data_IF_995649240514
#
_entry.id   IF_995649240514
#
_cell.length_a   1.000
_cell.length_b   1.000
_cell.length_c   1.000
_cell.angle_alpha   90.00
_cell.angle_beta   90.00
_cell.angle_gamma   90.00
#
_symmetry.space_group_name_H-M   'P 1'
#
loop_
_entity.id
_entity.type
_entity.pdbx_description
1 polymer ?
#
# COMPACT_ATOMS: atom_id res chain seq x y z
N UNK A 1 -5.32 1.09 16.32
CA UNK A 1 -5.72 -0.46 16.18
C UNK A 1 -5.35 -0.68 14.65
N UNK A 2 -4.74 -1.61 14.78
CA UNK A 2 -3.82 -2.44 13.68
C UNK A 2 -4.85 -2.92 12.49
N UNK A 3 -5.71 -2.34 12.28
CA UNK A 3 -7.09 -3.29 11.62
C UNK A 3 -6.21 -4.02 10.06
N UNK A 4 -5.63 -3.62 9.68
CA UNK A 4 -5.14 -4.08 8.05
C UNK A 4 -4.08 -5.04 8.78
N UNK A 5 -3.04 -5.05 9.38
CA UNK A 5 -2.21 -6.02 10.30
C UNK A 5 -2.79 -7.53 10.99
N UNK A 6 -3.81 -7.13 11.50
CA UNK A 6 -4.26 -8.27 12.00
C UNK A 6 -5.94 -8.76 11.06
N UNK A 7 -6.39 -8.11 10.02
CA UNK A 7 -6.72 -8.75 9.45
C UNK A 7 -5.82 -9.60 8.07
N UNK A 8 -4.47 -9.46 8.10
CA UNK A 8 -3.54 -9.99 7.54
C UNK A 8 -3.42 -11.26 8.24
N UNK A 9 -2.96 -11.05 9.66
CA UNK A 9 -2.66 -12.17 10.60
C UNK A 9 -3.67 -13.40 10.45
N UNK A 10 -4.91 -13.19 10.64
CA UNK A 10 -6.22 -13.47 10.65
C UNK A 10 -5.86 -14.79 9.50
N UNK A 11 -5.48 -14.50 8.44
CA UNK A 11 -5.26 -15.59 7.61
C UNK A 11 -4.56 -17.15 7.60
N UNK A 12 -3.54 -16.90 8.61
CA UNK A 12 -2.57 -18.06 9.38
C UNK A 12 -1.70 -18.61 8.60
N UNK A 13 -1.07 -17.66 7.70
CA UNK A 13 0.07 -17.82 6.66
C UNK A 13 1.13 -17.59 7.30
N UNK A 14 1.87 -18.18 7.38
CA UNK A 14 3.38 -17.99 8.29
C UNK A 14 4.25 -16.98 7.17
N UNK A 15 4.35 -17.30 6.08
CA UNK A 15 5.61 -16.48 5.69
C UNK A 15 4.54 -14.87 5.32
N UNK A 16 5.14 -14.38 5.31
CA UNK A 16 4.78 -12.91 5.47
C UNK A 16 4.62 -12.20 4.24
N UNK A 17 5.20 -12.39 2.95
CA UNK A 17 5.44 -12.10 1.75
C UNK A 17 4.21 -12.79 1.39
N UNK A 18 3.41 -14.00 1.28
CA UNK A 18 2.86 -14.63 1.16
C UNK A 18 1.27 -14.33 1.72
N UNK A 19 1.45 -13.81 2.81
CA UNK A 19 0.37 -13.33 3.60
C UNK A 19 -0.19 -12.22 2.93
N UNK A 20 0.44 -11.17 2.99
CA UNK A 20 0.63 -9.70 2.06
C UNK A 20 -0.32 -10.21 1.12
N UNK A 21 0.06 -10.86 0.20
CA UNK A 21 -0.77 -11.15 -1.01
C UNK A 21 -1.39 -11.91 -1.47
N UNK A 22 -1.72 -12.62 -0.67
CA UNK A 22 -3.35 -13.02 -0.89
C UNK A 22 -4.23 -12.15 -0.07
N UNK A 23 -4.09 -11.61 1.01
CA UNK A 23 -5.05 -10.56 1.34
C UNK A 23 -5.20 -9.02 0.61
N UNK A 24 -3.64 -8.60 -0.28
CA UNK A 24 -4.19 -7.84 -1.65
C UNK A 24 -5.33 -8.32 -2.51
N UNK A 25 -5.61 -9.96 -2.98
CA UNK A 25 -6.27 -10.17 -3.71
C UNK A 25 -7.68 -10.51 -2.97
N UNK A 26 -7.48 -11.05 -1.78
CA UNK A 26 -8.84 -11.51 -0.99
C UNK A 26 -9.39 -11.04 0.12
N UNK A 27 -8.70 -10.01 0.72
CA UNK A 27 -9.03 -9.26 1.97
C UNK A 27 -9.04 -10.77 3.10
N UNK A 28 -9.34 -10.23 4.13
CA UNK A 28 -9.23 -11.31 5.45
C UNK A 28 -10.82 -11.50 5.89
N UNK A 29 -11.54 -11.58 5.02
CA UNK A 29 -12.59 -11.80 5.52
C UNK A 29 -13.49 -13.63 5.94
N UNK A 30 -13.42 -13.76 6.80
CA UNK A 30 -13.87 -15.24 6.48
C UNK A 30 -14.60 -16.37 6.05
N UNK A 31 -15.48 -15.60 5.26
CA UNK A 31 -16.28 -16.03 4.02
C UNK A 31 -16.08 -16.53 2.76
N UNK A 32 -14.72 -15.68 2.57
CA UNK A 32 -13.94 -15.53 1.39
C UNK A 32 -12.71 -16.42 1.34
N UNK A 33 -12.30 -16.29 2.93
CA UNK A 33 -11.22 -17.34 3.31
C UNK A 33 -11.72 -18.93 2.69
N UNK A 34 -12.77 -19.14 3.11
CA UNK A 34 -13.65 -20.29 3.15
C UNK A 34 -13.63 -20.86 1.70
N UNK A 35 -13.85 -19.77 1.24
CA UNK A 35 -14.72 -19.75 -0.63
C UNK A 35 -13.52 -20.10 -1.18
N UNK A 36 -12.46 -19.64 -0.84
CA UNK A 36 -10.70 -19.51 -1.41
C UNK A 36 -10.31 -21.10 -1.09
N UNK A 37 -10.80 -21.42 -0.03
CA UNK A 37 -10.15 -22.89 0.62
C UNK A 37 -8.94 -22.94 0.43
N UNK A 38 -7.59 -23.79 0.64
CA UNK A 38 -6.67 -24.08 0.50
C UNK A 38 -5.74 -22.77 0.31
N UNK A 39 -5.31 -21.97 1.36
CA UNK A 39 -4.45 -21.01 1.17
C UNK A 39 -3.08 -20.91 0.67
N UNK A 40 -2.41 -20.42 -0.10
CA UNK A 40 -0.98 -20.24 -0.63
C UNK A 40 -0.32 -20.96 0.67
N UNK A 41 0.75 -21.38 1.29
CA UNK A 41 2.08 -21.20 2.44
C UNK A 41 3.14 -20.59 1.61
N UNK A 42 3.31 -20.73 0.65
CA UNK A 42 4.50 -19.92 -0.27
C UNK A 42 4.60 -19.02 -1.20
N UNK A 43 5.41 -17.81 -1.69
CA UNK A 43 5.01 -17.10 -2.60
C UNK A 43 5.02 -17.35 -3.78
N UNK A 44 6.01 -18.86 -4.17
CA UNK A 44 5.56 -19.58 -5.60
C UNK A 44 4.60 -20.18 -5.85
N UNK A 45 3.73 -20.86 -5.02
CA UNK A 45 2.57 -21.07 -4.71
C UNK A 45 1.35 -19.72 -5.30
N UNK A 46 1.85 -18.91 -5.49
CA UNK A 46 0.55 -17.59 -5.73
C UNK A 46 0.08 -17.59 -6.92
N UNK A 47 0.88 -18.02 -8.08
CA UNK A 47 0.35 -17.85 -9.25
C UNK A 47 -0.17 -18.61 -9.76
N UNK A 48 -0.38 -20.31 -9.34
CA UNK A 48 -1.60 -21.35 -9.16
C UNK A 48 -2.87 -20.88 -8.67
N UNK A 49 -2.84 -20.03 -7.40
CA UNK A 49 -3.95 -20.34 -6.81
C UNK A 49 -4.60 -19.15 -7.29
N UNK A 50 -3.76 -17.62 -7.79
CA UNK A 50 -4.84 -16.92 -8.46
C UNK A 50 -5.34 -17.33 -9.69
N UNK A 51 -4.83 -17.88 -10.78
CA UNK A 51 -5.42 -18.61 -11.58
C UNK A 51 -6.55 -18.72 -11.27
N UNK A 52 -6.68 -19.80 -9.97
CA UNK A 52 -7.55 -20.81 -10.06
C UNK A 52 -8.82 -20.57 -9.00
N UNK A 53 -8.41 -19.58 -8.27
CA UNK A 53 -9.40 -18.62 -7.18
C UNK A 53 -10.02 -17.19 -8.08
N UNK A 54 -9.26 -16.53 -8.83
CA UNK A 54 -9.10 -15.27 -9.40
C UNK A 54 -9.71 -15.53 -11.54
N UNK A 55 -9.07 -16.09 -11.79
CA UNK A 55 -8.94 -15.71 -13.75
C UNK A 55 -9.33 -17.00 -14.62
N UNK A 56 -9.59 -18.24 -13.72
CA UNK A 56 -10.37 -18.93 -14.75
C UNK A 56 -11.95 -18.60 -14.91
N UNK A 57 -13.00 -19.16 -15.70
CA UNK A 57 -14.08 -18.85 -15.58
C UNK A 57 -15.27 -19.17 -14.90
N UNK A 58 -14.64 -20.32 -13.72
CA UNK A 58 -15.38 -21.40 -13.08
C UNK A 58 -14.55 -20.78 -12.07
N UNK A 59 -13.79 -20.05 -11.95
CA UNK A 59 -12.91 -19.30 -10.45
C UNK A 59 -14.03 -19.07 -9.44
N UNK A 60 -13.71 -19.22 -8.11
CA UNK A 60 -14.82 -18.64 -6.81
C UNK A 60 -15.20 -16.92 -6.89
N UNK A 61 -13.71 -16.30 -8.12
CA UNK A 61 -13.83 -15.25 -7.42
C UNK A 61 -13.68 -14.11 -8.61
N UNK A 62 -13.93 -15.07 -9.61
CA UNK A 62 -13.84 -14.43 -11.42
C UNK A 62 -15.04 -13.57 -11.34
N UNK A 63 -16.51 -13.66 -11.49
CA UNK A 63 -17.44 -13.14 -11.20
C UNK A 63 -17.62 -11.97 -10.48
N UNK A 64 -16.99 -12.31 -9.25
CA UNK A 64 -17.58 -11.38 -8.50
C UNK A 64 -16.05 -10.17 -8.48
N UNK A 65 -14.93 -10.33 -8.88
CA UNK A 65 -13.90 -9.26 -9.42
C UNK A 65 -14.73 -8.70 -10.52
N UNK A 66 -15.47 -9.49 -11.77
CA UNK A 66 -15.32 -8.75 -13.16
C UNK A 66 -16.68 -7.60 -12.76
N UNK A 67 -17.60 -8.02 -11.88
CA UNK A 67 -18.50 -7.25 -11.58
C UNK A 67 -18.41 -6.57 -10.23
N UNK A 68 -17.57 -6.30 -10.08
CA UNK A 68 -17.26 -5.36 -8.28
C UNK A 68 -17.58 -3.86 -8.40
N UNK A 69 -17.25 -3.41 -9.56
CA UNK A 69 -17.90 -1.94 -9.90
C UNK A 69 -18.79 -1.89 -9.82
N UNK A 70 -19.42 -2.72 -11.24
CA UNK A 70 -21.30 -2.35 -11.07
C UNK A 70 -21.98 -2.81 -10.13
N UNK A 71 -21.48 -3.96 -9.54
CA UNK A 71 -21.95 -4.31 -8.42
C UNK A 71 -21.95 -3.05 -6.87
N UNK A 72 -21.33 -2.40 -7.09
CA UNK A 72 -20.79 -1.34 -6.39
C UNK A 72 -21.60 -0.12 -6.25
N UNK A 73 -22.02 0.36 -7.63
CA UNK A 73 -22.48 1.12 -8.09
C UNK A 73 -23.97 0.85 -8.62
N UNK A 74 -24.31 -0.10 -8.42
CA UNK A 74 -25.91 -0.91 -8.82
C UNK A 74 -26.69 -0.56 -10.45
N UNK A 75 -24.63 -0.16 -10.85
CA UNK A 75 -25.44 -0.05 -12.32
C UNK A 75 -23.71 -0.07 -13.13
N UNK A 76 -23.68 -0.46 -14.62
CA UNK A 76 -22.68 -0.40 -15.35
C UNK A 76 -21.96 0.47 -15.23
N UNK A 77 -20.51 0.90 -14.84
CA UNK A 77 -19.54 2.04 -15.05
C UNK A 77 -19.88 2.84 -16.52
N UNK A 78 -19.80 4.15 -16.77
CA UNK A 78 -19.43 5.33 -17.90
C UNK A 78 -18.15 5.24 -18.16
N UNK A 79 -18.25 5.39 -19.91
CA UNK A 79 -16.48 5.79 -19.94
C UNK A 79 -16.08 6.74 -18.79
N UNK A 80 -16.39 7.53 -18.23
CA UNK A 80 -15.58 8.56 -17.37
C UNK A 80 -15.80 8.31 -16.23
N UNK A 81 -16.14 6.91 -15.61
CA UNK A 81 -16.08 6.29 -14.47
C UNK A 81 -14.62 5.37 -14.71
N UNK A 82 -15.04 4.31 -16.00
CA UNK A 82 -13.83 3.57 -16.35
C UNK A 82 -12.36 4.49 -16.63
N UNK A 83 -12.21 5.73 -16.91
CA UNK A 83 -11.24 6.33 -17.03
C UNK A 83 -10.69 6.44 -15.95
N UNK A 84 -11.71 7.17 -14.88
CA UNK A 84 -10.78 7.66 -13.54
C UNK A 84 -10.37 6.39 -13.33
N UNK A 85 -11.21 5.16 -12.62
CA UNK A 85 -10.52 4.16 -11.95
C UNK A 85 -9.81 3.20 -12.46
N UNK A 86 -9.27 3.47 -14.02
CA UNK A 86 -8.23 2.72 -14.69
C UNK A 86 -6.86 3.86 -14.60
N UNK A 87 -7.11 4.93 -14.23
CA UNK A 87 -5.86 6.15 -14.24
C UNK A 87 -5.45 5.89 -12.53
N UNK A 88 -6.67 5.85 -11.59
CA UNK A 88 -6.42 5.53 -10.45
C UNK A 88 -5.36 4.25 -9.75
N UNK A 89 -6.00 3.36 -10.20
CA UNK A 89 -5.27 2.04 -9.92
C UNK A 89 -4.13 1.91 -10.54
N UNK A 90 -3.63 3.21 -11.73
CA UNK A 90 -1.85 3.04 -11.89
C UNK A 90 -1.03 3.58 -10.92
N UNK A 91 -1.66 4.08 -10.07
CA UNK A 91 -0.88 5.16 -8.93
C UNK A 91 -2.06 6.04 -8.19
N UNK A 92 -2.21 6.78 -6.74
CA UNK A 92 -3.03 7.45 -6.13
C UNK A 92 -2.82 9.18 -7.36
N UNK A 93 -3.98 9.49 -7.68
CA UNK A 93 -4.15 10.82 -8.15
C UNK A 93 -4.73 11.89 -7.87
N UNK A 94 -4.14 13.26 -7.78
CA UNK A 94 -4.83 14.10 -7.35
C UNK A 94 -6.06 14.94 -8.30
N UNK A 95 -7.35 15.87 -8.53
CA UNK A 95 -8.11 15.97 -9.41
C UNK A 95 -7.78 16.99 -10.75
N UNK A 96 -6.25 17.33 -10.70
CA UNK A 96 -5.34 18.32 -11.45
C UNK A 96 -4.60 16.68 -12.02
N UNK A 97 -4.28 16.22 -11.70
CA UNK A 97 -4.01 14.64 -12.43
C UNK A 97 -4.44 13.60 -13.22
N UNK A 98 -5.80 13.82 -12.59
CA UNK A 98 -7.33 13.41 -13.40
C UNK A 98 -7.63 13.97 -14.55
N UNK A 99 -7.39 15.28 -14.56
CA UNK A 99 -8.11 16.45 -15.84
C UNK A 99 -6.75 16.18 -16.99
N UNK A 100 -5.65 16.12 -16.50
CA UNK A 100 -4.89 16.06 -17.70
C UNK A 100 -4.65 14.46 -18.50
N UNK A 101 -4.99 13.47 -17.51
CA UNK A 101 -4.61 11.91 -17.76
C UNK A 101 -5.67 11.56 -18.67
N UNK A 102 -6.90 11.91 -18.35
CA UNK A 102 -8.88 11.64 -18.86
C UNK A 102 -8.97 12.38 -19.49
N UNK A 103 -8.65 13.71 -19.38
CA UNK A 103 -9.22 14.81 -20.47
C UNK A 103 -10.80 15.40 -19.84
N UNK A 104 -11.45 14.79 -18.93
CA UNK A 104 -12.42 15.17 -18.23
C UNK A 104 -12.38 16.43 -17.97
N UNK A 105 -13.53 17.36 -17.83
CA UNK A 105 -13.58 18.61 -16.94
C UNK A 105 -13.74 18.59 -15.28
N UNK A 106 -12.78 19.40 -14.82
CA UNK A 106 -12.89 20.01 -13.23
C UNK A 106 -14.40 19.37 -12.66
N UNK A 107 -15.21 20.24 -13.14
CA UNK A 107 -16.63 19.83 -12.75
C UNK A 107 -17.24 18.97 -12.81
N UNK A 108 -16.99 17.61 -13.84
CA UNK A 108 -17.05 16.02 -14.18
C UNK A 108 -16.68 15.69 -12.52
N UNK A 109 -15.12 15.72 -13.00
CA UNK A 109 -14.47 14.96 -11.95
C UNK A 109 -15.08 15.03 -10.31
N UNK A 110 -15.28 16.56 -10.15
CA UNK A 110 -15.97 16.77 -8.79
C UNK A 110 -17.59 16.37 -8.30
N UNK A 111 -18.31 15.56 -9.73
CA UNK A 111 -19.53 15.22 -9.45
C UNK A 111 -19.53 14.15 -9.07
N UNK A 112 -18.69 13.34 -9.83
CA UNK A 112 -18.04 11.55 -9.68
C UNK A 112 -17.64 11.30 -8.80
N UNK A 113 -16.81 12.03 -8.29
CA UNK A 113 -15.74 11.78 -7.41
C UNK A 113 -16.36 11.32 -5.73
N UNK A 114 -16.42 12.07 -5.45
CA UNK A 114 -17.45 11.85 -4.35
C UNK A 114 -18.73 10.52 -3.93
N UNK A 115 -19.17 10.36 -5.64
CA UNK A 115 -19.71 9.16 -5.77
C UNK A 115 -19.11 7.52 -5.46
N UNK A 116 -17.70 7.83 -6.09
CA UNK A 116 -17.35 6.91 -6.09
C UNK A 116 -16.27 6.36 -4.86
N UNK A 117 -16.26 7.32 -3.81
CA UNK A 117 -16.08 7.58 -2.14
C UNK A 117 -16.83 6.97 -1.80
N UNK A 118 -18.24 7.22 -1.93
CA UNK A 118 -19.46 6.74 -0.96
C UNK A 118 -19.96 5.44 -1.60
N UNK A 119 -19.73 5.12 -2.82
CA UNK A 119 -19.62 3.39 -3.45
C UNK A 119 -18.24 2.61 -2.43
N UNK A 120 -17.38 3.23 -1.45
CA UNK A 120 -16.09 2.77 -1.55
C UNK A 120 -15.46 2.24 -2.20
N UNK A 121 -15.31 2.29 -3.42
CA UNK A 121 -14.13 2.38 -4.94
C UNK A 121 -13.37 2.72 -4.73
N UNK A 122 -13.22 4.11 -4.40
CA UNK A 122 -12.34 5.16 -4.07
C UNK A 122 -12.63 5.77 -2.45
N UNK A 123 -10.89 6.25 -2.27
CA UNK A 123 -10.96 7.20 -0.89
C UNK A 123 -9.98 8.77 -0.95
N UNK A 124 -10.44 9.78 -0.67
CA UNK A 124 -9.46 10.84 -0.54
C UNK A 124 -8.58 10.61 0.28
N UNK A 125 -7.53 10.49 0.19
CA UNK A 125 -5.97 10.68 1.09
C UNK A 125 -4.96 12.08 1.34
N UNK A 126 -5.03 12.50 2.28
CA UNK A 126 -4.52 13.92 2.63
C UNK A 126 -3.12 14.08 2.19
N UNK A 127 -3.28 15.13 1.50
CA UNK A 127 -1.86 15.14 0.89
C UNK A 127 -1.24 16.50 1.70
N UNK A 128 -0.72 16.41 2.44
CA UNK A 128 0.19 17.68 3.25
C UNK A 128 0.70 18.45 2.89
N UNK A 129 0.93 18.32 1.66
CA UNK A 129 1.99 19.50 0.89
C UNK A 129 0.84 20.34 0.45
N UNK A 130 -0.66 19.60 0.17
CA UNK A 130 -1.53 20.86 -0.25
C UNK A 130 -3.38 20.11 -0.01
N UNK A 131 -3.30 20.75 1.05
CA UNK A 131 -4.32 20.34 1.78
C UNK A 131 -5.54 20.38 1.06
N UNK A 132 -6.24 21.36 0.20
CA UNK A 132 -6.97 21.31 -0.38
C UNK A 132 -7.34 20.14 -1.43
N UNK A 133 -5.91 19.43 -2.25
CA UNK A 133 -5.91 18.45 -3.39
C UNK A 133 -5.39 17.16 -3.04
N UNK A 134 -6.58 16.68 -2.16
CA UNK A 134 -5.89 15.53 -1.78
C UNK A 134 -5.85 14.05 -2.59
N UNK A 135 -4.96 13.47 -2.30
CA UNK A 135 -4.86 12.07 -3.50
C UNK A 135 -6.53 10.93 -3.13
N UNK A 136 -6.63 10.85 -4.59
CA UNK A 136 -7.32 9.92 -5.07
C UNK A 136 -7.02 8.21 -4.74
N UNK A 137 -7.64 7.53 -4.65
CA UNK A 137 -6.93 6.22 -3.76
C UNK A 137 -7.90 4.44 -4.26
N UNK A 138 -7.53 4.17 -5.41
CA UNK A 138 -8.41 2.72 -4.78
C UNK A 138 -8.54 2.11 -3.29
N UNK A 139 -10.04 2.07 -3.44
CA UNK A 139 -9.98 1.64 -1.53
C UNK A 139 -10.48 0.20 -1.86
N UNK A 140 -11.53 -0.44 -2.74
CA UNK A 140 -12.22 -1.75 -3.08
C UNK A 140 -11.13 -2.29 -3.85
N UNK A 141 -10.63 -3.36 -3.21
CA UNK A 141 -9.25 -5.03 -3.72
C UNK A 141 -9.95 -5.76 -4.85
N UNK A 142 -11.30 -5.91 -5.09
CA UNK A 142 -11.99 -6.58 -5.86
C UNK A 142 -11.72 -5.56 -7.36
N UNK A 143 -12.47 -4.66 -7.10
CA UNK A 143 -12.16 -3.60 -8.15
C UNK A 143 -10.57 -3.12 -8.15
N UNK A 144 -10.18 -2.82 -7.81
CA UNK A 144 -8.43 -2.97 -8.08
C UNK A 144 -8.11 -4.31 -8.78
N UNK A 145 -8.32 -5.42 -8.32
CA UNK A 145 -8.19 -6.85 -8.90
C UNK A 145 -8.48 -6.44 -10.46
N UNK A 146 -9.97 -5.92 -11.00
CA UNK A 146 -10.62 -6.06 -12.09
C UNK A 146 -10.01 -5.10 -12.82
N UNK A 147 -9.43 -4.06 -12.30
CA UNK A 147 -8.85 -3.00 -13.72
C UNK A 147 -7.41 -3.17 -13.80
N UNK A 148 -6.76 -4.30 -12.72
CA UNK A 148 -5.47 -4.58 -12.80
C UNK A 148 -5.01 -5.78 -13.91
N UNK A 149 -5.75 -6.70 -13.47
CA UNK A 149 -6.21 -8.02 -14.41
C UNK A 149 -7.03 -8.47 -15.61
N UNK A 150 -8.35 -8.44 -15.16
CA UNK A 150 -9.33 -8.94 -15.49
C UNK A 150 -9.76 -7.97 -16.89
N UNK A 151 -10.71 -6.79 -16.59
CA UNK A 151 -10.89 -5.55 -17.40
C UNK A 151 -10.07 -5.67 -19.35
N UNK A 152 -9.16 -5.58 -19.20
CA UNK A 152 -8.03 -5.01 -20.87
C UNK A 152 -8.41 -6.38 -21.65
N UNK A 153 -8.95 -7.75 -20.59
CA UNK A 153 -8.54 -9.12 -21.25
C UNK A 153 -10.04 -9.87 -21.15
N UNK A 154 -10.63 -9.21 -20.65
CA UNK A 154 -12.48 -9.96 -20.25
C UNK A 154 -12.57 -10.95 -21.01
N UNK A 155 -13.27 -10.81 -22.36
CA UNK A 155 -13.50 -11.63 -23.05
C UNK A 155 -12.49 -13.02 -23.20
N UNK A 156 -11.00 -12.65 -23.05
CA UNK A 156 -10.26 -13.76 -23.09
C UNK A 156 -10.04 -14.72 -22.00
N UNK A 157 -10.54 -13.77 -20.29
CA UNK A 157 -10.52 -15.14 -19.43
C UNK A 157 -11.62 -15.42 -19.45
N UNK A 158 -13.03 -14.88 -19.48
CA UNK A 158 -14.10 -15.88 -19.86
C UNK A 158 -13.93 -17.54 -20.87
N UNK A 159 -13.17 -16.95 -21.67
CA UNK A 159 -12.71 -18.65 -22.34
C UNK A 159 -11.80 -19.40 -21.73
N UNK A 160 -11.54 -18.83 -21.30
CA UNK A 160 -10.62 -20.06 -19.87
C UNK A 160 -9.02 -21.14 -20.78
N UNK A 161 -8.80 -20.86 -21.97
CA UNK A 161 -7.98 -21.52 -22.78
C UNK A 161 -6.73 -21.17 -22.70
N UNK A 162 -6.96 -20.26 -22.33
CA UNK A 162 -5.32 -19.29 -22.33
C UNK A 162 -5.11 -18.64 -21.64
N UNK A 163 -5.60 -18.67 -19.50
CA UNK A 163 -5.23 -18.85 -18.45
C UNK A 163 -3.28 -18.59 -18.00
N UNK A 164 -2.96 -19.56 -18.63
CA UNK A 164 -1.83 -19.65 -18.38
C UNK A 164 -0.40 -18.63 -18.77
N UNK A 165 -1.09 -18.83 -20.53
CA UNK A 165 -0.54 -17.28 -21.33
C UNK A 165 -0.87 -16.29 -20.86
N UNK A 166 -2.07 -15.94 -21.23
CA UNK A 166 -2.17 -14.29 -20.05
C UNK A 166 -1.95 -13.97 -18.72
N UNK A 167 -1.60 -15.26 -17.93
CA UNK A 167 -1.33 -14.63 -16.67
C UNK A 167 0.48 -14.46 -16.64
N UNK A 168 1.45 -14.90 -17.69
CA UNK A 168 2.60 -14.85 -18.11
C UNK A 168 2.64 -13.16 -18.62
N UNK A 169 2.00 -12.83 -19.61
CA UNK A 169 1.85 -11.62 -19.93
C UNK A 169 1.54 -10.60 -18.52
N UNK A 170 0.37 -11.11 -17.64
CA UNK A 170 -0.23 -9.93 -16.94
C UNK A 170 0.57 -10.05 -15.44
N UNK A 171 1.24 -11.14 -15.07
CA UNK A 171 1.72 -11.43 -13.36
C UNK A 171 2.25 -9.89 -13.31
N UNK A 172 2.78 -9.55 -14.07
CA UNK A 172 3.90 -8.20 -13.52
C UNK A 172 2.85 -7.28 -12.69
N UNK A 173 1.61 -6.86 -13.81
CA UNK A 173 0.44 -5.90 -13.11
C UNK A 173 -0.08 -6.53 -11.67
N UNK A 174 -0.21 -8.30 -11.51
CA UNK A 174 -0.75 -8.32 -9.72
C UNK A 174 0.29 -7.94 -9.51
N UNK A 175 1.63 -7.75 -9.37
CA UNK A 175 2.21 -7.56 -8.16
C UNK A 175 2.19 -5.93 -7.88
N UNK A 176 2.23 -5.25 -9.32
CA UNK A 176 2.50 -3.79 -9.53
C UNK A 176 1.16 -3.21 -8.62
N UNK A 177 0.20 -3.53 -9.00
CA UNK A 177 -1.28 -2.78 -9.52
C UNK A 177 -2.33 -3.32 -7.95
N UNK A 178 -1.67 -5.23 -7.57
CA UNK A 178 -2.83 -5.39 -6.91
C UNK A 178 -2.01 -5.53 -5.14
N UNK A 179 -0.96 -6.02 -5.16
CA UNK A 179 -0.13 -6.67 -4.26
C UNK A 179 0.51 -5.16 -3.26
N UNK A 180 1.39 -4.49 -4.34
CA UNK A 180 1.86 -3.24 -4.19
C UNK A 180 1.26 -2.43 -2.90
N UNK A 181 -0.30 -1.84 -3.65
CA UNK A 181 -0.55 -1.27 -2.69
C UNK A 181 -0.85 -1.66 -1.39
N UNK A 182 -1.54 -3.01 -1.34
CA UNK A 182 -1.66 -3.25 -0.12
C UNK A 182 -0.45 -3.79 0.85
N UNK A 183 0.95 -3.60 0.41
CA UNK A 183 2.02 -3.37 1.04
C UNK A 183 2.62 -2.50 1.82
N UNK A 184 2.36 -1.27 0.56
CA UNK A 184 2.40 0.22 1.17
C UNK A 184 1.28 0.75 2.13
N UNK A 185 -0.20 0.28 2.20
CA UNK A 185 -0.83 0.40 3.16
C UNK A 185 -0.64 -0.45 4.63
N UNK A 186 0.03 -1.35 4.57
CA UNK A 186 0.20 -1.69 5.66
C UNK A 186 1.92 -1.40 6.29
N UNK A 187 2.80 -0.75 5.33
CA UNK A 187 3.73 0.16 5.71
C UNK A 187 3.60 1.33 6.52
N UNK A 188 2.13 2.01 6.07
CA UNK A 188 1.75 3.16 6.51
C UNK A 188 1.18 3.20 7.84
N UNK A 189 0.04 2.23 8.34
CA UNK A 189 -0.45 1.69 9.51
C UNK A 189 0.48 1.54 10.25
N UNK A 190 1.24 0.58 9.73
CA UNK A 190 2.68 0.00 10.56
C UNK A 190 3.53 1.46 11.19
N UNK A 191 3.94 2.09 10.48
CA UNK A 191 4.25 3.78 10.89
C UNK A 191 3.54 4.12 11.85
N UNK A 192 2.14 4.64 11.79
CA UNK A 192 1.53 5.25 12.89
C UNK A 192 1.32 4.57 14.20
N UNK A 193 2.23 3.06 14.68
CA UNK A 193 2.42 3.02 15.50
C UNK A 193 3.41 3.68 16.30
N UNK A 194 4.05 5.01 16.05
CA UNK A 194 4.70 5.63 16.61
C UNK A 194 3.62 6.20 17.76
N UNK A 195 4.26 6.23 18.42
CA UNK A 195 3.59 7.50 19.74
C UNK A 195 3.09 9.02 19.56
N UNK A 196 4.29 9.73 18.52
CA UNK A 196 4.23 10.71 18.09
C UNK A 196 3.27 10.97 17.13
N UNK A 197 3.18 10.04 15.70
CA UNK A 197 2.63 9.81 14.47
C UNK A 197 1.19 10.09 14.90
N UNK A 198 0.91 11.46 14.24
CA UNK A 198 -0.89 11.68 13.69
C UNK A 198 -1.41 11.23 12.36
N UNK A 199 -0.38 11.04 11.82
CA UNK A 199 -0.94 10.77 10.46
C UNK A 199 0.38 10.32 9.52
N UNK A 200 -0.14 9.42 8.59
CA UNK A 200 0.62 8.90 7.81
C UNK A 200 0.26 8.63 5.69
N UNK A 201 0.86 9.21 5.49
CA UNK A 201 0.58 9.83 4.05
C UNK A 201 1.80 9.12 2.75
N UNK A 202 1.52 9.49 1.44
CA UNK A 202 2.38 10.10 0.42
C UNK A 202 2.62 10.84 0.46
N UNK A 203 3.73 11.42 -0.05
CA UNK A 203 4.13 13.01 -0.28
C UNK A 203 4.97 12.74 -1.85
N UNK A 204 4.85 14.08 -2.11
CA UNK A 204 5.14 14.11 -3.84
C UNK A 204 6.08 15.57 -3.83
N UNK A 205 7.12 16.09 -3.99
CA UNK A 205 8.05 16.67 -3.62
C UNK A 205 8.36 17.26 -5.01
N UNK A 206 8.51 18.45 -5.73
CA UNK A 206 9.21 19.04 -7.08
C UNK A 206 11.07 19.49 -6.48
N UNK A 207 11.21 18.32 -7.41
CA UNK A 207 12.87 18.23 -7.58
C UNK A 207 13.60 19.30 -8.83
N UNK A 208 13.73 20.56 -8.18
CA UNK A 208 14.04 21.67 -9.12
C UNK A 208 15.07 21.17 -10.17
N UNK A 209 16.09 20.82 -9.02
CA UNK A 209 17.49 20.42 -9.82
C UNK A 209 17.48 19.45 -11.20
N UNK A 210 16.29 18.51 -11.02
CA UNK A 210 15.97 17.45 -12.15
C UNK A 210 14.79 17.64 -13.06
N UNK A 211 14.32 18.72 -12.69
CA UNK A 211 12.54 19.16 -12.98
C UNK A 211 11.57 18.21 -13.28
N UNK A 212 12.10 17.05 -11.86
CA UNK A 212 10.81 16.48 -11.82
C UNK A 212 10.30 16.28 -10.47
N UNK A 213 9.21 15.22 -10.39
CA UNK A 213 8.26 15.82 -9.18
C UNK A 213 8.67 14.23 -8.71
N UNK A 214 9.26 14.22 -7.45
CA UNK A 214 9.62 12.97 -6.12
C UNK A 214 8.60 12.40 -5.80
N UNK A 215 8.20 11.19 -6.06
CA UNK A 215 6.92 10.64 -4.90
C UNK A 215 8.03 9.58 -3.80
N UNK A 216 7.52 10.03 -2.67
CA UNK A 216 8.10 8.78 -1.73
C UNK A 216 6.20 8.02 -1.17
N UNK A 217 6.87 6.85 -0.94
CA UNK A 217 5.48 5.95 -0.29
C UNK A 217 5.22 6.13 0.33
N UNK A 218 6.11 6.98 1.72
CA UNK A 218 5.47 7.10 3.04
C UNK A 218 6.15 7.66 3.65
N UNK A 219 5.16 8.88 3.93
CA UNK A 219 5.88 10.04 5.49
C UNK A 219 4.85 9.78 6.48
N UNK A 220 5.65 10.20 7.19
CA UNK A 220 5.05 9.72 9.47
C UNK A 220 5.28 11.87 9.88
N UNK A 221 3.83 12.34 9.85
CA UNK A 221 4.04 13.22 10.84
C UNK A 221 2.71 13.78 12.13
N UNK A 222 3.73 14.05 12.80
CA UNK A 222 3.09 14.10 14.07
C UNK A 222 2.25 15.56 14.47
N UNK A 223 2.06 16.10 15.99
CA UNK A 223 2.34 17.56 16.26
C UNK A 223 2.43 18.62 15.16
N UNK A 224 2.09 20.18 15.18
CA UNK A 224 2.29 20.85 14.81
C UNK A 224 3.21 21.07 13.43
N UNK A 225 2.51 19.63 12.06
CA UNK A 225 2.94 19.30 11.01
C UNK A 225 4.39 19.26 11.09
N UNK A 226 5.28 18.48 11.89
CA UNK A 226 6.17 17.88 12.39
C UNK A 226 6.56 16.74 11.64
N UNK A 227 7.36 16.95 10.63
CA UNK A 227 7.96 15.63 9.92
C UNK A 227 9.00 14.57 10.80
N UNK A 228 8.30 13.36 11.47
CA UNK A 228 8.86 12.21 12.26
C UNK A 228 9.66 11.23 10.83
N UNK A 229 8.99 11.19 9.80
CA UNK A 229 9.98 10.17 9.20
C UNK A 229 9.28 10.53 8.04
N UNK A 230 10.09 9.45 6.68
CA UNK A 230 9.97 9.45 5.42
C UNK A 230 10.70 7.83 4.57
N UNK A 231 9.80 7.26 4.00
CA UNK A 231 10.12 5.88 3.74
C UNK A 231 9.90 6.13 2.00
N UNK A 232 10.80 4.37 1.92
CA UNK A 232 10.52 4.39 0.29
C UNK A 232 9.92 2.69 0.21
N UNK A 233 9.28 2.25 -0.31
CA UNK A 233 8.78 0.88 0.06
C UNK A 233 8.55 -0.01 -1.00
N UNK A 234 9.25 -1.16 -1.29
CA UNK A 234 9.23 -1.86 -2.35
C UNK A 234 8.70 -3.12 -2.43
N UNK A 235 7.53 -3.72 -3.37
CA UNK A 235 7.40 -5.14 -3.01
C UNK A 235 7.86 -5.78 -3.40
N UNK A 236 8.27 -7.63 -3.73
CA UNK A 236 9.38 -8.44 -4.21
C UNK A 236 10.67 -8.04 -4.43
N UNK A 237 10.98 -7.02 -4.75
CA UNK A 237 11.89 -6.30 -5.23
C UNK A 237 13.51 -5.97 -3.85
N UNK A 238 14.12 -6.81 -4.23
CA UNK A 238 15.25 -5.68 -3.43
C UNK A 238 15.55 -4.37 -3.82
N UNK A 239 15.45 -3.71 -2.22
CA UNK A 239 15.85 -2.79 -2.10
C UNK A 239 17.45 -2.52 -2.30
N UNK A 240 17.93 -1.40 -3.17
CA UNK A 240 19.11 -1.09 -3.39
C UNK A 240 19.80 0.81 -3.29
N UNK A 241 20.99 0.66 -3.23
CA UNK A 241 21.63 1.69 -2.76
C UNK A 241 20.82 3.16 -3.32
N UNK A 242 20.24 2.81 -4.35
CA UNK A 242 19.74 4.23 -4.75
C UNK A 242 18.65 4.77 -4.41
N UNK A 243 17.64 4.08 -4.17
CA UNK A 243 16.68 4.17 -3.42
C UNK A 243 16.96 4.84 -2.24
N UNK A 244 18.07 4.62 -1.24
CA UNK A 244 18.28 4.89 0.13
C UNK A 244 18.96 6.46 -0.37
N UNK A 245 19.92 6.91 -1.32
CA UNK A 245 19.78 8.31 -2.02
C UNK A 245 18.74 9.39 -2.47
N UNK A 246 17.68 8.39 -3.09
CA UNK A 246 17.00 9.01 -3.50
C UNK A 246 16.27 9.61 -2.18
N UNK A 247 16.21 8.91 -1.00
CA UNK A 247 15.26 9.06 -0.01
C UNK A 247 15.85 10.41 0.77
N UNK A 248 17.17 10.55 0.88
CA UNK A 248 18.25 11.41 1.53
C UNK A 248 18.31 12.89 0.95
N UNK A 249 17.96 12.28 -0.93
CA UNK A 249 17.39 13.39 -1.52
C UNK A 249 16.37 14.47 -0.97
N UNK A 250 15.40 13.72 -1.38
CA UNK A 250 14.09 14.12 -0.84
C UNK A 250 14.06 14.68 0.66
N UNK A 251 14.75 14.09 1.32
CA UNK A 251 14.78 14.89 2.96
C UNK A 251 15.77 16.05 2.68
N UNK A 252 16.44 16.10 1.88
CA UNK A 252 17.41 17.56 1.46
C UNK A 252 16.37 18.39 0.90
N UNK A 253 15.47 18.38 0.09
CA UNK A 253 14.38 18.53 -0.64
C UNK A 253 13.80 19.66 0.42
N UNK A 254 13.09 18.78 1.63
CA UNK A 254 12.59 19.31 2.50
C UNK A 254 13.17 19.96 3.36
N UNK A 255 14.39 20.70 3.52
CA UNK A 255 15.51 21.75 4.62
C UNK A 255 15.65 20.58 5.33
N UNK A 256 15.99 19.22 5.11
CA UNK A 256 16.46 18.50 5.81
C UNK A 256 16.31 18.29 7.48
N UNK A 257 14.81 17.80 7.59
CA UNK A 257 14.29 17.33 8.59
C UNK A 257 15.12 16.48 9.35
N UNK A 258 14.74 16.57 10.80
CA UNK A 258 15.42 15.51 11.90
C UNK A 258 14.88 14.04 11.78
N UNK A 259 14.49 13.78 10.63
CA UNK A 259 13.43 12.96 10.36
C UNK A 259 13.76 11.39 10.25
N UNK A 260 13.52 10.44 10.62
CA UNK A 260 13.95 9.07 10.27
C UNK A 260 14.06 8.54 8.53
N UNK A 261 14.51 7.82 8.39
CA UNK A 261 14.55 7.17 7.10
C UNK A 261 14.26 5.85 6.78
N UNK A 262 13.19 5.68 7.02
CA UNK A 262 12.57 3.60 6.10
C UNK A 262 12.80 3.58 5.08
N UNK A 263 13.63 2.01 5.35
CA UNK A 263 13.84 1.27 3.71
C UNK A 263 13.15 -0.02 4.24
N UNK A 264 11.88 0.17 3.21
CA UNK A 264 10.44 -0.91 3.49
C UNK A 264 10.89 -1.97 2.29
N UNK A 265 11.13 -3.53 2.55
CA UNK A 265 11.09 -4.11 1.18
C UNK A 265 11.56 -5.17 2.34
N UNK A 266 11.73 -6.86 1.21
CA UNK A 266 11.63 -7.60 1.60
C UNK A 266 13.28 -8.33 2.09
N UNK A 267 13.42 -7.59 1.30
CA UNK A 267 15.29 -7.96 0.77
C UNK A 267 16.24 -6.32 1.10
N UNK A 268 17.30 -6.56 0.70
CA UNK A 268 17.98 -5.48 1.01
C UNK A 268 19.59 -5.32 0.30
N UNK A 269 20.32 -4.32 0.08
CA UNK A 269 21.63 -4.50 -0.34
C UNK A 269 22.35 -4.33 1.31
N UNK A 270 23.77 -4.93 1.03
CA UNK A 270 24.41 -4.47 2.61
C UNK A 270 24.46 -3.32 2.58
N UNK A 271 25.01 -2.47 1.60
CA UNK A 271 24.91 -0.70 2.15
C UNK A 271 23.58 -0.34 2.71
N UNK A 272 22.33 -1.26 2.52
CA UNK A 272 21.07 -0.41 3.27
C UNK A 272 21.28 -1.25 4.54
N UNK A 273 21.49 -2.30 4.81
CA UNK A 273 21.25 -2.88 6.01
C UNK A 273 22.34 -2.52 6.73
N UNK A 274 23.91 -2.33 6.71
CA UNK A 274 24.57 -1.87 7.57
C UNK A 274 24.81 -0.51 6.91
N UNK A 275 24.12 0.43 6.79
CA UNK A 275 24.22 2.03 6.51
C UNK A 275 24.29 2.35 8.10
N UNK A 276 25.32 3.50 8.34
CA UNK A 276 25.42 4.14 9.38
C UNK A 276 25.14 5.05 10.23
N UNK A 277 23.66 5.68 9.52
CA UNK A 277 22.71 6.34 10.04
C UNK A 277 22.26 6.03 10.82
N UNK A 278 22.21 6.13 12.18
CA UNK A 278 21.11 5.78 13.01
C UNK A 278 19.92 5.93 12.98
N UNK A 279 19.45 6.91 12.03
CA UNK A 279 18.03 7.42 11.46
C UNK A 279 17.56 6.57 10.20
N UNK A 280 18.37 5.43 9.74
CA UNK A 280 17.62 5.24 9.39
C UNK A 280 17.18 3.63 9.33
N UNK A 281 16.57 2.86 9.07
CA UNK A 281 15.52 1.71 9.07
C UNK A 281 15.91 0.62 7.90
N UNK A 282 15.97 -0.63 8.05
CA UNK A 282 15.64 -1.64 7.10
C UNK A 282 14.28 -2.55 7.96
N UNK A 283 13.08 -2.23 6.73
CA UNK A 283 12.37 -2.83 7.49
C UNK A 283 11.66 -4.05 6.83
N UNK A 284 11.69 -5.40 7.10
CA UNK A 284 10.97 -6.52 6.63
C UNK A 284 9.32 -6.60 6.92
N UNK A 285 8.48 -7.39 5.54
CA UNK A 285 7.44 -7.63 6.09
C UNK A 285 7.38 -8.20 7.24
N UNK A 286 8.44 -9.10 7.97
CA UNK A 286 8.26 -10.16 8.65
C UNK A 286 8.06 -8.60 10.07
N UNK A 287 8.66 -8.18 10.24
CA UNK A 287 9.12 -6.32 10.94
C UNK A 287 7.66 -5.67 10.98
N UNK A 288 6.68 -5.88 9.81
CA UNK A 288 5.47 -4.48 9.69
C UNK A 288 4.36 -5.55 10.27
N UNK A 289 4.40 -6.61 10.25
CA UNK A 289 3.55 -7.95 10.95
C UNK A 289 3.56 -7.92 12.30
N UNK A 290 5.05 -7.99 13.12
CA UNK A 290 5.48 -8.19 14.35
C UNK A 290 4.04 -7.15 15.32
N UNK A 291 3.41 -7.35 16.20
CA UNK A 291 2.91 -6.34 17.75
C UNK A 291 4.24 -5.93 17.59
N UNK A 292 3.96 -4.63 18.19
CA UNK A 292 5.06 -3.98 18.65
C UNK A 292 5.20 -3.96 19.66
N UNK A 293 6.50 -4.82 20.68
CA UNK A 293 6.17 -4.36 22.38
C UNK A 293 6.14 -3.42 22.49
N UNK A 294 5.33 -3.11 23.80
CA UNK A 294 5.50 -2.02 24.78
C UNK A 294 6.78 -1.58 25.08
N UNK A 295 7.03 -0.51 24.43
CA UNK A 295 8.84 -0.08 25.20
C UNK A 295 8.73 -0.33 26.69
N UNK A 296 9.43 -1.00 27.32
CA UNK A 296 9.88 -1.03 28.98
C UNK A 296 9.61 0.42 29.14
N UNK A 297 9.02 1.25 30.19
CA UNK A 297 8.87 2.15 30.49
C UNK A 297 10.51 2.22 31.17
N UNK A 298 11.25 3.57 30.73
CA UNK A 298 12.10 3.78 31.19
C UNK A 298 11.99 3.73 32.57
N UNK A 299 12.67 2.52 33.26
CA UNK A 299 12.73 2.54 35.02
C UNK A 299 13.29 3.69 35.49
N UNK A 300 12.21 4.38 36.00
CA UNK A 300 12.47 5.54 37.46
C UNK A 300 14.19 5.19 38.12
N UNK A 301 14.39 5.63 37.98
CA UNK A 301 16.02 5.79 38.79
C UNK A 301 15.68 5.83 40.07
N UNK A 302 15.42 4.69 40.70
CA UNK A 302 15.58 4.27 41.93
C UNK A 302 16.76 5.10 42.63
N UNK A 303 16.51 5.80 43.66
CA UNK A 303 17.03 6.70 44.43
C UNK A 303 17.92 5.58 45.22
N UNK A 304 19.14 5.63 45.76
CA UNK A 304 19.86 5.21 46.28
C UNK A 304 19.16 5.22 47.63
N UNK A 305 18.76 4.18 48.49
CA UNK A 305 17.87 4.86 49.64
C UNK A 305 19.33 5.26 50.69
N UNK A 306 19.21 6.30 51.37
CA UNK A 306 20.03 6.80 52.60
C UNK A 306 19.91 5.79 53.52
N UNK A 307 21.23 5.83 53.60
CA UNK A 307 21.86 5.12 55.07
C UNK A 307 21.23 5.78 55.88
N UNK A 308 20.67 4.87 57.46
CA UNK A 308 20.68 5.71 58.81
C UNK A 308 22.35 5.70 59.07
N UNK A 309 22.41 6.78 59.57
CA UNK A 309 23.26 7.33 60.91
C UNK A 309 22.54 6.87 61.94
N UNK A 310 23.64 6.11 62.43
CA UNK A 310 23.04 6.19 64.59
C UNK A 310 24.07 4.94 64.84
N UNK A 311 25.61 5.69 65.55
CA UNK A 311 25.72 5.46 67.09
C UNK A 311 26.47 4.01 67.16
#
# INVERSE_FOLDING_TARGET
MNELRDSILSLGVADPETAVAIHAALGGDPADVSRAGALPQRLDDMDEWVKDNFLKPDSPFFEAAASAVADALGEAPDDAVDKILADVNIRPRTVHDLRLSTGLAEADLDAILPGLAEAGLLRAETNPLDLDHPFWTMNSRLARFSYAMIDEHLPRWRRGYITDTLWRMTRARYDRYVSRPEFQRLAREWALNDPAAIATTRITVPDPRFRQMRTLELAVWGEEDRLLALGTVRWKFKMVERQLKRLRHVQRLLGDPPSRLYCIAPRFEAAIAGDPDPRQFAITPAQLLRVPRPRPETAAAEAPATAPDGD
#
